data_IF_912801845196
#
_entry.id   IF_912801845196
#
_cell.length_a   1.000
_cell.length_b   1.000
_cell.length_c   1.000
_cell.angle_alpha   90.00
_cell.angle_beta   90.00
_cell.angle_gamma   90.00
#
_symmetry.space_group_name_H-M   'P 1'
#
loop_
_entity.id
_entity.type
_entity.pdbx_description
1 polymer ?
#
# COMPACT_ATOMS: atom_id res chain seq x y z
N UNK A 1 37.79 -22.21 -42.90
CA UNK A 1 36.76 -21.49 -42.51
C UNK A 1 35.54 -22.77 -41.69
N UNK A 2 35.88 -22.77 -40.59
CA UNK A 2 35.36 -24.22 -39.94
C UNK A 2 34.14 -23.80 -39.04
N UNK A 3 32.86 -24.11 -39.40
CA UNK A 3 31.55 -24.84 -38.85
C UNK A 3 31.14 -23.65 -37.88
N UNK A 4 29.72 -23.53 -38.03
CA UNK A 4 28.64 -22.69 -37.33
C UNK A 4 28.08 -23.99 -36.01
N UNK A 5 28.00 -23.62 -35.32
CA UNK A 5 27.42 -24.19 -33.59
C UNK A 5 26.24 -23.13 -33.46
N UNK A 6 24.90 -23.32 -33.21
CA UNK A 6 24.16 -22.76 -32.38
C UNK A 6 24.28 -23.62 -31.15
N UNK A 7 23.83 -22.88 -29.94
CA UNK A 7 23.62 -23.32 -28.79
C UNK A 7 22.76 -22.34 -28.31
N UNK A 8 21.89 -21.88 -27.92
CA UNK A 8 20.84 -22.49 -27.16
C UNK A 8 21.17 -23.22 -25.92
N UNK A 9 20.81 -22.02 -24.82
CA UNK A 9 20.44 -21.83 -23.19
C UNK A 9 19.35 -21.76 -23.32
N UNK A 10 18.81 -22.48 -22.82
CA UNK A 10 17.45 -22.26 -22.11
C UNK A 10 17.50 -22.02 -20.43
N UNK A 11 17.27 -21.17 -20.15
CA UNK A 11 16.47 -21.29 -18.97
C UNK A 11 15.31 -20.31 -18.54
N UNK A 12 14.35 -20.95 -19.12
CA UNK A 12 13.00 -20.73 -18.82
C UNK A 12 12.65 -20.78 -16.94
N UNK A 13 11.71 -20.40 -16.57
CA UNK A 13 11.44 -20.12 -15.12
C UNK A 13 12.06 -19.29 -14.75
N UNK A 14 11.66 -17.99 -13.44
CA UNK A 14 11.13 -17.41 -12.74
C UNK A 14 9.44 -17.19 -12.96
N UNK A 15 8.54 -17.50 -13.47
CA UNK A 15 7.27 -16.91 -13.09
C UNK A 15 6.97 -17.03 -11.57
N UNK A 16 7.12 -15.86 -10.98
CA UNK A 16 6.17 -15.41 -9.62
C UNK A 16 5.32 -14.10 -10.14
N UNK A 17 4.62 -14.14 -11.04
CA UNK A 17 2.96 -13.65 -10.88
C UNK A 17 2.82 -14.17 -9.93
N UNK A 18 3.02 -13.22 -8.57
CA UNK A 18 2.07 -13.45 -7.94
C UNK A 18 1.02 -12.55 -7.73
N UNK A 19 0.31 -11.98 -8.53
CA UNK A 19 -0.96 -11.16 -8.30
C UNK A 19 -1.65 -11.98 -7.86
N UNK A 20 -1.60 -12.61 -6.37
CA UNK A 20 -2.30 -13.74 -5.76
C UNK A 20 -2.63 -12.76 -4.69
N UNK A 21 -2.96 -11.38 -4.70
CA UNK A 21 -3.79 -10.96 -3.66
C UNK A 21 -5.08 -10.94 -4.22
N UNK A 22 -5.84 -10.94 -2.95
CA UNK A 22 -7.40 -10.86 -2.79
C UNK A 22 -8.12 -9.89 -4.14
N UNK A 23 -8.88 -10.38 -4.91
CA UNK A 23 -9.05 -9.51 -5.85
C UNK A 23 -10.59 -8.29 -5.33
N UNK A 24 -10.34 -8.23 -4.44
CA UNK A 24 -11.14 -7.46 -3.56
C UNK A 24 -10.21 -6.06 -3.20
N UNK A 25 -10.97 -4.93 -4.13
CA UNK A 25 -10.00 -3.42 -4.03
C UNK A 25 -10.91 -2.88 -2.82
N UNK A 26 -10.18 -2.08 -2.62
CA UNK A 26 -11.18 -0.80 -1.01
C UNK A 26 -12.31 -0.09 -1.91
N UNK A 27 -13.09 -0.18 -1.57
CA UNK A 27 -14.26 0.79 -2.32
C UNK A 27 -13.72 2.13 -2.12
N UNK A 28 -13.31 2.82 -2.80
CA UNK A 28 -13.07 4.23 -2.47
C UNK A 28 -13.24 5.10 -3.61
N UNK A 29 -14.85 4.81 -4.15
CA UNK A 29 -15.68 5.32 -4.90
C UNK A 29 -16.77 6.37 -4.69
N UNK A 30 -15.83 6.67 -3.13
CA UNK A 30 -16.13 7.84 -2.38
C UNK A 30 -15.38 9.30 -2.12
N UNK A 31 -14.07 8.68 -2.40
CA UNK A 31 -12.98 9.78 -1.60
C UNK A 31 -12.64 11.05 -3.21
N UNK A 32 -12.04 11.60 -2.68
CA UNK A 32 -11.07 12.50 -3.69
C UNK A 32 -9.65 11.77 -4.27
N UNK A 33 -9.47 12.34 -5.26
CA UNK A 33 -8.28 11.38 -6.31
C UNK A 33 -7.56 11.33 -5.37
N UNK A 34 -6.88 12.53 -4.15
CA UNK A 34 -5.73 12.72 -3.68
C UNK A 34 -6.02 11.77 -2.42
N UNK A 35 -7.33 11.51 -1.30
CA UNK A 35 -7.30 10.49 -0.63
C UNK A 35 -7.41 8.81 -1.05
N UNK A 36 -7.86 9.06 -2.44
CA UNK A 36 -7.68 7.82 -3.10
C UNK A 36 -6.30 6.93 -3.50
N UNK A 37 -5.95 8.19 -4.03
CA UNK A 37 -4.02 7.99 -3.80
C UNK A 37 -3.42 7.56 -2.78
N UNK A 38 -3.94 8.36 -1.34
CA UNK A 38 -3.07 7.91 0.03
C UNK A 38 -4.03 6.69 0.56
N UNK A 39 -5.24 6.00 0.05
CA UNK A 39 -6.01 5.20 0.53
C UNK A 39 -5.22 3.27 -0.08
N UNK A 40 -4.79 3.74 -1.21
CA UNK A 40 -4.10 2.82 -2.58
C UNK A 40 -2.95 2.51 -1.75
N UNK A 41 -2.47 3.37 -1.44
CA UNK A 41 -0.97 3.56 -1.19
C UNK A 41 -0.61 2.70 0.71
N UNK A 42 -1.96 3.22 1.12
CA UNK A 42 -1.58 2.76 2.77
C UNK A 42 -2.18 1.11 2.40
N UNK A 43 -3.18 1.08 1.79
CA UNK A 43 -3.84 -0.49 1.57
C UNK A 43 -2.45 -1.41 1.07
N UNK A 44 -1.68 -0.86 0.13
CA UNK A 44 -0.31 -1.94 -0.53
C UNK A 44 0.13 -2.17 1.15
N UNK A 45 0.88 -1.29 1.48
CA UNK A 45 1.69 -1.35 2.59
C UNK A 45 1.26 -1.87 3.91
N UNK A 46 -0.04 -1.83 4.33
CA UNK A 46 -0.47 -2.52 5.68
C UNK A 46 -0.37 -3.66 6.02
N UNK A 47 0.21 -3.81 7.03
CA UNK A 47 1.03 -4.77 7.92
C UNK A 47 0.09 -6.00 8.35
N UNK A 48 -0.90 -4.86 9.21
CA UNK A 48 -1.62 -5.39 9.66
C UNK A 48 -3.41 -6.65 8.98
N UNK A 49 -3.74 -7.84 8.64
CA UNK A 49 -4.32 -8.53 7.85
C UNK A 49 -5.46 -8.17 8.38
N UNK A 50 -5.55 -8.17 9.67
CA UNK A 50 -7.05 -7.90 10.26
C UNK A 50 -7.76 -6.54 9.46
N UNK A 51 -6.82 -5.46 9.77
CA UNK A 51 -6.90 -4.17 9.06
C UNK A 51 -7.49 -4.40 7.76
N UNK A 52 -6.66 -5.00 6.91
CA UNK A 52 -6.87 -5.19 5.44
C UNK A 52 -8.13 -5.79 5.10
N UNK A 53 -8.73 -6.98 5.94
CA UNK A 53 -10.03 -7.23 5.67
C UNK A 53 -11.00 -6.14 6.41
N UNK A 54 -10.76 -5.57 7.23
CA UNK A 54 -11.84 -4.70 7.47
C UNK A 54 -12.16 -3.74 6.90
N UNK A 55 -10.80 -3.01 6.09
CA UNK A 55 -11.07 -2.21 4.87
C UNK A 55 -11.95 -2.82 3.63
N UNK A 56 -11.80 -3.87 3.48
CA UNK A 56 -12.34 -4.50 2.27
C UNK A 56 -13.72 -4.98 2.23
N UNK A 57 -13.96 -4.90 3.53
CA UNK A 57 -15.62 -5.04 4.06
C UNK A 57 -15.99 -3.62 4.08
N UNK A 58 -15.82 -2.73 3.96
CA UNK A 58 -16.32 -1.25 4.26
C UNK A 58 -16.77 -0.56 2.77
N UNK A 59 -18.03 -0.33 3.31
CA UNK A 59 -19.22 0.45 2.00
C UNK A 59 -18.03 1.52 1.38
N UNK A 60 -18.22 2.25 0.84
CA UNK A 60 -17.20 3.92 0.21
C UNK A 60 -17.48 4.82 1.47
N UNK A 61 -18.97 4.89 1.85
CA UNK A 61 -18.79 5.63 2.62
C UNK A 61 -17.95 5.45 4.43
N UNK A 62 -17.97 4.22 4.58
CA UNK A 62 -16.86 3.71 5.60
C UNK A 62 -15.74 4.14 5.35
N UNK A 63 -15.15 3.93 4.34
CA UNK A 63 -14.00 4.21 3.85
C UNK A 63 -13.29 5.88 4.07
N UNK A 64 -14.58 6.69 3.06
CA UNK A 64 -14.43 7.67 3.84
C UNK A 64 -14.32 8.28 5.64
N UNK A 65 -15.34 7.71 5.56
CA UNK A 65 -15.49 8.27 7.29
C UNK A 65 -14.15 7.88 7.54
N UNK A 66 -13.83 6.71 7.31
CA UNK A 66 -12.48 5.96 8.50
C UNK A 66 -11.28 7.27 7.96
N UNK A 67 -11.19 7.32 7.03
CA UNK A 67 -9.99 8.38 6.40
C UNK A 67 -10.73 10.32 7.53
N UNK A 68 -11.68 10.25 7.22
CA UNK A 68 -12.08 11.72 8.11
C UNK A 68 -11.69 11.12 9.26
N UNK A 69 -11.84 10.21 10.44
CA UNK A 69 -11.70 9.73 11.78
C UNK A 69 -9.94 10.41 11.89
N UNK A 70 -9.05 9.06 11.04
CA UNK A 70 -8.05 9.16 11.22
C UNK A 70 -6.91 10.39 10.50
N UNK A 71 -7.36 11.32 9.15
CA UNK A 71 -6.79 12.28 9.04
C UNK A 71 -6.30 13.84 10.71
N UNK A 72 -6.79 13.57 11.63
CA UNK A 72 -6.35 14.71 12.41
C UNK A 72 -4.91 13.96 13.38
N UNK A 73 -5.18 12.43 13.59
CA UNK A 73 -3.90 12.06 14.44
C UNK A 73 -2.28 11.82 12.77
N UNK A 74 -3.16 11.69 11.57
CA UNK A 74 -2.29 11.66 10.85
C UNK A 74 -1.49 12.56 10.49
N UNK A 75 -2.42 13.64 10.60
CA UNK A 75 -1.61 15.18 10.12
C UNK A 75 -1.38 16.26 11.12
N UNK A 76 -1.59 15.76 12.45
CA UNK A 76 -1.94 16.45 13.59
C UNK A 76 0.32 16.24 14.39
N UNK A 77 0.17 15.40 14.82
CA UNK A 77 1.91 15.04 15.49
C UNK A 77 2.34 13.99 14.60
N UNK A 78 3.70 14.30 13.98
CA UNK A 78 4.61 13.63 13.09
C UNK A 78 5.30 12.48 14.18
N UNK A 79 5.40 13.04 15.49
CA UNK A 79 6.21 12.24 16.38
C UNK A 79 5.43 10.55 16.29
N UNK A 80 4.40 11.00 16.92
CA UNK A 80 3.43 9.77 16.91
C UNK A 80 3.27 9.37 15.62
N UNK A 81 3.05 9.86 14.89
CA UNK A 81 2.77 8.68 13.32
C UNK A 81 3.89 8.18 13.25
N UNK A 82 5.05 8.46 13.34
CA UNK A 82 6.13 7.49 13.33
C UNK A 82 6.33 6.86 14.67
N UNK A 83 5.72 7.05 15.57
CA UNK A 83 6.14 5.84 16.77
C UNK A 83 5.05 5.20 15.95
N UNK A 84 3.83 5.33 16.11
CA UNK A 84 2.86 3.92 15.48
C UNK A 84 3.20 3.28 14.28
N UNK A 85 4.10 3.58 13.44
CA UNK A 85 4.27 3.08 12.44
C UNK A 85 5.60 1.94 12.43
N UNK A 86 6.08 2.77 13.67
CA UNK A 86 7.49 1.77 13.99
C UNK A 86 6.77 0.80 15.12
N UNK A 87 5.72 0.87 16.13
CA UNK A 87 5.14 -0.36 16.35
C UNK A 87 4.15 -0.96 15.62
N UNK A 88 3.57 -0.72 14.17
CA UNK A 88 3.39 -1.24 13.99
C UNK A 88 4.38 -2.25 13.00
N UNK A 89 5.61 -2.09 13.05
CA UNK A 89 6.76 -2.70 12.42
C UNK A 89 6.85 -2.21 11.18
N UNK A 90 6.63 -1.02 10.40
CA UNK A 90 7.43 -0.37 9.18
C UNK A 90 8.47 -0.10 9.68
N UNK A 91 9.63 -0.48 8.37
CA UNK A 91 11.23 0.23 8.67
C UNK A 91 11.44 1.58 8.06
N UNK A 92 12.44 1.99 8.75
CA UNK A 92 12.56 3.40 8.53
C UNK A 92 12.37 4.40 7.22
N UNK A 93 12.62 3.61 6.41
CA UNK A 93 12.47 3.77 5.08
C UNK A 93 11.05 4.26 4.93
N UNK A 94 10.14 2.66 4.80
CA UNK A 94 8.74 2.62 4.73
C UNK A 94 8.03 3.87 5.55
N UNK A 95 8.80 4.10 6.41
CA UNK A 95 8.32 5.17 7.74
C UNK A 95 8.47 6.31 7.12
N UNK A 96 9.52 6.60 6.49
CA UNK A 96 9.51 8.30 5.92
C UNK A 96 8.36 8.08 4.65
N UNK A 97 8.49 7.13 4.15
CA UNK A 97 7.13 7.62 2.50
C UNK A 97 6.70 7.44 3.11
N UNK A 98 5.94 6.78 4.36
CA UNK A 98 4.79 6.86 4.86
C UNK A 98 4.18 8.54 5.18
N UNK A 99 5.10 8.95 6.13
CA UNK A 99 4.80 10.07 6.41
C UNK A 99 4.81 10.97 4.87
N UNK A 100 5.32 11.00 4.00
CA UNK A 100 5.76 11.72 3.08
C UNK A 100 4.69 11.52 2.13
N UNK A 101 3.75 10.75 2.06
CA UNK A 101 2.65 10.28 1.51
C UNK A 101 1.65 11.35 1.71
N UNK A 102 1.24 10.73 3.34
CA UNK A 102 0.46 11.04 4.23
C UNK A 102 0.09 12.71 4.13
N UNK A 103 1.28 13.26 4.39
CA UNK A 103 1.50 14.80 4.07
C UNK A 103 1.15 15.23 2.83
N UNK A 104 1.31 14.71 1.27
CA UNK A 104 1.12 14.75 0.38
C UNK A 104 -0.43 14.37 -0.01
N UNK A 105 -1.25 13.62 0.17
CA UNK A 105 -2.45 13.02 -0.08
C UNK A 105 -3.14 13.20 0.69
N UNK A 106 -2.98 13.57 2.01
CA UNK A 106 -4.06 13.28 3.17
C UNK A 106 -4.49 14.87 3.93
N UNK A 107 -3.14 16.04 3.91
CA UNK A 107 -3.04 16.98 5.16
C UNK A 107 -3.47 18.14 4.72
#
# INVERSE_FOLDING_TARGET
MKKARIFLVMACTLMVASCGGSSTSVNTSKLTDREKEWVEFSYAHEKNKEIKQTWEQLPAEGVKSYVNEQRPRLCGDTAALMQSLKEAGYEAGEMQEYKEKTAKFLC
#
